data_IF_188174458063
#
_entry.id   IF_188174458063
#
_cell.length_a   1.000
_cell.length_b   1.000
_cell.length_c   1.000
_cell.angle_alpha   90.00
_cell.angle_beta   90.00
_cell.angle_gamma   90.00
#
_symmetry.space_group_name_H-M   'P 1'
#
loop_
_entity.id
_entity.type
_entity.pdbx_description
1 polymer ?
#
# COMPACT_ATOMS: atom_id res chain seq x y z
N UNK A 1 31.78 111.96 -37.69
CA UNK A 1 32.71 111.81 -36.62
C UNK A 1 32.12 110.66 -35.91
N UNK A 2 32.88 109.82 -34.99
CA UNK A 2 32.84 108.09 -34.30
C UNK A 2 31.75 108.77 -32.84
N UNK A 3 31.12 107.52 -32.68
CA UNK A 3 29.78 107.01 -31.77
C UNK A 3 29.77 106.95 -30.53
N UNK A 4 28.60 106.64 -30.40
CA UNK A 4 28.27 105.69 -28.58
C UNK A 4 26.79 104.94 -29.28
N UNK A 5 26.76 103.61 -29.10
CA UNK A 5 27.06 102.50 -28.46
C UNK A 5 25.95 102.18 -27.27
N UNK A 6 24.95 101.00 -27.06
CA UNK A 6 24.90 100.45 -25.90
C UNK A 6 23.23 100.77 -26.14
N UNK A 7 22.28 99.35 -25.78
CA UNK A 7 22.36 97.93 -25.43
C UNK A 7 21.80 96.92 -26.22
N UNK A 8 22.38 96.00 -26.40
CA UNK A 8 21.51 94.81 -27.20
C UNK A 8 20.77 94.60 -25.99
N UNK A 9 19.33 94.29 -26.15
CA UNK A 9 18.48 93.36 -25.25
C UNK A 9 18.80 92.03 -24.97
N UNK A 10 19.80 91.32 -24.06
CA UNK A 10 19.47 90.09 -24.12
C UNK A 10 18.57 89.37 -22.60
N UNK A 11 17.47 89.00 -23.01
CA UNK A 11 16.66 88.16 -22.28
C UNK A 11 17.78 86.72 -21.18
N UNK A 12 17.88 87.16 -19.87
CA UNK A 12 18.24 86.14 -19.20
C UNK A 12 17.71 84.88 -19.66
N UNK A 13 17.64 83.85 -20.67
CA UNK A 13 17.17 82.49 -20.08
C UNK A 13 17.24 82.04 -18.99
N UNK A 14 16.51 82.05 -18.22
CA UNK A 14 16.16 81.37 -16.51
C UNK A 14 17.02 80.07 -16.49
N UNK A 15 17.75 79.90 -16.50
CA UNK A 15 18.47 78.53 -16.25
C UNK A 15 17.56 77.95 -15.55
N UNK A 16 17.37 76.52 -15.90
CA UNK A 16 16.91 75.34 -15.17
C UNK A 16 17.60 75.74 -13.89
N UNK A 17 16.67 75.45 -13.14
CA UNK A 17 17.26 74.28 -11.53
C UNK A 17 17.31 73.14 -11.61
N UNK A 18 19.10 73.31 -11.63
CA UNK A 18 19.66 71.84 -10.88
C UNK A 18 19.04 71.86 -9.34
N UNK A 19 18.18 70.76 -9.70
CA UNK A 19 18.02 70.72 -8.13
C UNK A 19 19.50 69.84 -7.44
N UNK A 20 20.46 70.52 -6.99
CA UNK A 20 21.72 70.28 -6.60
C UNK A 20 21.39 69.60 -5.08
N UNK A 21 21.40 68.12 -5.92
CA UNK A 21 21.29 67.15 -4.70
C UNK A 21 22.54 67.17 -3.52
N UNK A 22 22.36 67.51 -2.25
CA UNK A 22 23.42 67.47 -1.24
C UNK A 22 24.47 66.31 -1.57
N UNK A 23 25.51 65.79 -1.64
CA UNK A 23 26.36 65.04 -1.61
C UNK A 23 26.37 64.18 -0.39
N UNK A 24 25.50 64.96 0.87
CA UNK A 24 25.32 63.68 2.14
C UNK A 24 23.72 63.35 1.41
N UNK A 25 22.84 64.20 1.61
CA UNK A 25 21.22 63.36 0.55
C UNK A 25 21.58 62.49 -0.16
N UNK A 26 22.94 62.25 -0.85
CA UNK A 26 23.17 61.41 -2.41
C UNK A 26 23.68 59.92 -1.28
N UNK A 27 24.55 60.21 -0.18
CA UNK A 27 24.87 59.55 0.56
C UNK A 27 24.38 58.51 1.57
N UNK A 28 22.85 59.25 2.27
CA UNK A 28 22.22 59.11 2.71
C UNK A 28 21.28 58.27 2.12
N UNK A 29 20.67 58.29 0.76
CA UNK A 29 19.74 57.67 -0.16
C UNK A 29 20.29 56.41 -0.34
N UNK A 30 21.88 56.46 -0.72
CA UNK A 30 22.95 54.79 -0.96
C UNK A 30 22.69 54.07 0.30
N UNK A 31 23.34 55.10 1.08
CA UNK A 31 22.83 54.24 2.99
C UNK A 31 21.88 53.32 2.62
N UNK A 32 20.85 53.85 2.66
CA UNK A 32 19.23 53.49 2.89
C UNK A 32 18.58 52.14 1.66
N UNK A 33 19.61 52.79 0.58
CA UNK A 33 19.17 51.40 -0.81
C UNK A 33 20.30 50.29 -0.22
N UNK A 34 21.16 50.55 0.47
CA UNK A 34 22.13 49.54 0.36
C UNK A 34 21.33 48.27 1.67
N UNK A 35 20.51 49.37 2.66
CA UNK A 35 19.66 48.35 3.75
C UNK A 35 18.70 47.84 2.94
N UNK A 36 18.09 48.01 2.23
CA UNK A 36 17.10 47.17 1.41
C UNK A 36 17.56 46.58 0.49
N UNK A 37 18.13 46.32 0.27
CA UNK A 37 19.34 45.73 -0.60
C UNK A 37 19.67 44.14 0.21
N UNK A 38 20.48 44.46 1.33
CA UNK A 38 20.52 43.55 2.30
C UNK A 38 19.43 42.70 2.57
N UNK A 39 18.31 43.22 2.94
CA UNK A 39 17.06 43.10 3.77
C UNK A 39 16.35 42.04 2.40
N UNK A 40 16.46 42.73 1.04
CA UNK A 40 16.39 41.70 0.12
C UNK A 40 16.60 40.45 0.02
N UNK A 41 17.87 40.52 -0.24
CA UNK A 41 18.75 39.14 -0.72
C UNK A 41 18.53 38.18 0.71
N UNK A 42 18.82 38.70 1.94
CA UNK A 42 18.37 37.51 2.81
C UNK A 42 16.43 36.89 2.95
N UNK A 43 16.01 37.82 2.38
CA UNK A 43 14.23 37.43 2.05
C UNK A 43 14.58 36.04 0.90
N UNK A 44 15.11 36.70 -0.21
CA UNK A 44 15.22 36.13 -1.13
C UNK A 44 16.41 34.65 -0.86
N UNK A 45 17.41 34.85 -0.12
CA UNK A 45 17.98 33.08 -0.04
C UNK A 45 16.80 33.03 1.30
N UNK A 46 16.18 32.74 2.04
CA UNK A 46 15.51 32.20 2.64
C UNK A 46 13.94 31.41 2.48
N UNK A 47 13.54 32.40 1.06
CA UNK A 47 12.34 31.77 0.03
C UNK A 47 13.06 30.49 -0.70
N UNK A 48 14.25 30.79 -1.79
CA UNK A 48 15.04 29.99 -2.35
C UNK A 48 15.31 28.84 -1.49
N UNK A 49 15.21 28.72 0.01
CA UNK A 49 15.43 27.46 1.15
C UNK A 49 14.15 27.01 1.14
N UNK A 50 13.46 27.80 1.29
CA UNK A 50 11.93 27.46 1.67
C UNK A 50 11.40 26.20 0.44
N UNK A 51 11.37 26.89 -0.80
CA UNK A 51 10.85 26.60 -2.04
C UNK A 51 11.83 25.29 -1.92
N UNK A 52 13.07 24.98 -1.92
CA UNK A 52 13.57 23.93 -2.01
C UNK A 52 13.31 22.99 -0.86
N UNK A 53 13.16 23.11 0.12
CA UNK A 53 12.44 22.19 1.13
C UNK A 53 11.04 21.72 0.72
N UNK A 54 9.90 22.33 0.14
CA UNK A 54 8.75 22.18 -0.47
C UNK A 54 8.77 20.97 -1.59
N UNK A 55 9.76 21.55 -2.49
CA UNK A 55 9.91 20.86 -3.46
C UNK A 55 9.81 19.30 -2.97
N UNK A 56 11.28 19.25 -2.27
CA UNK A 56 11.18 17.89 -1.56
C UNK A 56 10.53 16.87 -0.94
N UNK A 57 9.52 17.54 -0.32
CA UNK A 57 8.17 17.31 0.25
C UNK A 57 6.97 16.63 -0.44
N UNK A 58 7.20 17.85 -1.31
CA UNK A 58 6.55 17.08 -2.94
C UNK A 58 6.30 16.10 -3.43
N UNK A 59 8.08 15.97 -3.70
CA UNK A 59 8.38 14.19 -4.10
C UNK A 59 8.17 13.32 -3.26
N UNK A 60 8.60 13.39 -2.06
CA UNK A 60 7.83 12.33 -0.65
C UNK A 60 6.64 11.80 -1.37
N UNK A 61 6.05 12.82 -1.19
CA UNK A 61 4.38 13.22 -0.93
C UNK A 61 4.05 12.10 -2.81
N UNK A 62 4.53 12.71 -3.69
CA UNK A 62 4.21 11.78 -4.98
C UNK A 62 4.77 10.17 -5.00
N UNK A 63 6.01 10.08 -4.42
CA UNK A 63 6.91 8.50 -4.68
C UNK A 63 5.73 8.16 -3.59
N UNK A 64 5.28 8.22 -2.55
CA UNK A 64 4.58 7.49 -1.55
C UNK A 64 2.72 7.41 -1.97
N UNK A 65 2.17 8.57 -2.62
CA UNK A 65 1.06 8.22 -3.54
C UNK A 65 0.61 7.07 -4.28
N UNK A 66 2.26 6.98 -5.45
CA UNK A 66 2.43 6.24 -6.49
C UNK A 66 2.87 4.63 -5.62
N UNK A 67 3.28 4.37 -4.61
CA UNK A 67 3.89 2.97 -3.87
C UNK A 67 2.25 2.41 -3.49
N UNK A 68 1.63 3.70 -2.98
CA UNK A 68 -0.18 3.51 -2.27
C UNK A 68 -1.14 2.94 -3.23
N UNK A 69 -1.04 3.83 -4.45
CA UNK A 69 -1.49 3.22 -6.14
C UNK A 69 -1.48 1.83 -6.29
N UNK A 70 0.07 1.36 -6.42
CA UNK A 70 0.50 0.39 -6.70
C UNK A 70 0.13 -0.54 -6.23
N UNK A 71 0.55 -0.49 -4.61
CA UNK A 71 -0.34 -1.47 -3.18
C UNK A 71 -1.25 -1.83 -3.69
N UNK A 72 -2.61 -0.81 -3.44
CA UNK A 72 -3.76 -0.72 -3.48
C UNK A 72 -4.30 -1.35 -5.16
N UNK A 73 -3.45 -1.48 -6.02
CA UNK A 73 -4.03 -1.99 -7.21
C UNK A 73 -4.41 -3.62 -7.61
N UNK A 74 -3.67 -3.98 -6.20
CA UNK A 74 -4.12 -5.63 -6.07
C UNK A 74 -5.35 -5.41 -5.33
N UNK A 75 -5.79 -4.27 -4.68
CA UNK A 75 -7.21 -4.60 -3.65
C UNK A 75 -8.62 -3.82 -4.41
N UNK A 76 -8.21 -3.33 -5.72
CA UNK A 76 -9.29 -2.49 -6.52
C UNK A 76 -10.79 -3.38 -7.09
N UNK A 77 -11.59 -3.54 -6.65
CA UNK A 77 -12.83 -4.33 -6.62
C UNK A 77 -12.64 -3.88 -8.33
N UNK A 78 -12.65 -4.75 -9.43
CA UNK A 78 -13.03 -4.54 -11.09
C UNK A 78 -14.25 -4.03 -11.21
N UNK A 79 -14.45 -2.75 -11.89
CA UNK A 79 -15.50 -2.67 -12.41
C UNK A 79 -16.51 -3.02 -13.67
N UNK A 80 -15.64 -4.19 -14.48
CA UNK A 80 -16.13 -4.60 -15.68
C UNK A 80 -17.42 -5.97 -14.81
N UNK A 81 -18.28 -6.02 -14.95
CA UNK A 81 -18.79 -7.52 -14.45
C UNK A 81 -18.72 -8.81 -14.43
N UNK A 82 -18.11 -8.85 -15.24
CA UNK A 82 -17.35 -10.08 -15.84
C UNK A 82 -16.14 -10.91 -15.15
N UNK A 83 -15.17 -9.80 -14.82
CA UNK A 83 -14.04 -9.28 -13.91
C UNK A 83 -14.71 -9.38 -12.15
N UNK A 84 -15.64 -8.62 -11.94
CA UNK A 84 -15.88 -8.52 -10.74
C UNK A 84 -16.52 -9.86 -10.31
N UNK A 85 -17.14 -10.97 -11.06
CA UNK A 85 -17.62 -11.92 -11.04
C UNK A 85 -16.44 -13.19 -10.40
N UNK A 86 -15.44 -12.77 -11.47
CA UNK A 86 -13.89 -13.56 -11.31
C UNK A 86 -13.50 -13.34 -10.01
N UNK A 87 -13.71 -11.93 -9.90
CA UNK A 87 -12.66 -11.47 -8.24
C UNK A 87 -13.47 -11.76 -7.25
N UNK A 88 -14.47 -11.67 -6.87
CA UNK A 88 -15.48 -12.47 -6.17
C UNK A 88 -15.58 -14.01 -5.48
N UNK A 89 -15.44 -14.67 -7.41
CA UNK A 89 -15.19 -15.97 -7.18
C UNK A 89 -13.68 -16.78 -6.44
N UNK A 90 -13.07 -16.01 -7.45
CA UNK A 90 -10.84 -15.92 -6.55
C UNK A 90 -11.36 -15.97 -5.19
N UNK A 91 -11.64 -14.68 -4.59
CA UNK A 91 -11.89 -14.42 -3.83
C UNK A 91 -12.51 -15.14 -2.39
N UNK A 92 -13.87 -15.64 -2.86
CA UNK A 92 -14.58 -16.81 -2.14
C UNK A 92 -13.99 -18.04 -2.03
N UNK A 93 -12.83 -18.66 -2.70
CA UNK A 93 -12.45 -19.66 -2.73
C UNK A 93 -11.41 -19.85 -2.00
N UNK A 94 -10.30 -18.49 -2.31
CA UNK A 94 -9.29 -17.98 -1.15
C UNK A 94 -9.49 -18.21 0.17
N UNK A 95 -10.91 -17.65 0.50
CA UNK A 95 -11.43 -17.72 1.85
C UNK A 95 -11.79 -19.08 2.41
N UNK A 96 -12.64 -20.12 1.21
CA UNK A 96 -12.81 -21.31 1.69
C UNK A 96 -11.58 -22.04 1.82
N UNK A 97 -11.08 -21.85 1.10
CA UNK A 97 -9.38 -22.22 1.18
C UNK A 97 -8.35 -22.17 2.86
N UNK A 98 -8.47 -20.79 2.83
CA UNK A 98 -8.05 -20.62 4.11
C UNK A 98 -8.82 -21.20 5.03
N UNK A 99 -10.27 -21.37 5.00
CA UNK A 99 -10.63 -21.95 6.00
C UNK A 99 -10.62 -23.25 6.17
N UNK A 100 -10.73 -23.61 5.07
CA UNK A 100 -10.15 -25.34 5.00
C UNK A 100 -8.79 -25.98 5.48
N UNK A 101 -7.33 -24.74 5.69
CA UNK A 101 -6.19 -24.49 6.24
C UNK A 101 -6.47 -24.54 7.81
N UNK A 102 -7.17 -23.94 8.13
CA UNK A 102 -7.50 -23.54 9.56
C UNK A 102 -8.51 -24.69 9.76
N UNK A 103 -9.09 -25.40 9.37
CA UNK A 103 -9.90 -26.71 10.03
C UNK A 103 -9.48 -27.21 10.49
N UNK A 104 -7.79 -27.52 10.76
CA UNK A 104 -6.68 -27.96 11.75
C UNK A 104 -6.29 -28.67 11.05
N UNK A 105 -5.33 -29.82 11.78
CA UNK A 105 -4.19 -30.67 11.63
C UNK A 105 -4.42 -31.76 10.28
N UNK A 106 -5.65 -32.09 10.12
CA UNK A 106 -6.20 -32.81 8.85
C UNK A 106 -5.68 -32.20 7.77
N UNK A 107 -5.43 -31.00 7.18
CA UNK A 107 -5.05 -30.26 5.99
C UNK A 107 -3.79 -30.78 6.07
N UNK A 108 -2.95 -31.14 6.52
CA UNK A 108 -1.45 -31.65 6.85
C UNK A 108 -1.60 -32.63 6.51
N UNK A 109 -0.63 -33.69 5.22
CA UNK A 109 -0.05 -34.58 5.16
C UNK A 109 0.89 -35.23 6.00
N UNK A 110 1.73 -34.50 6.65
CA UNK A 110 2.16 -34.99 7.98
C UNK A 110 1.60 -35.85 9.18
N UNK A 111 0.27 -34.69 9.09
CA UNK A 111 -0.76 -35.40 10.56
C UNK A 111 -1.26 -37.04 10.19
N UNK A 112 -1.63 -37.32 8.46
CA UNK A 112 -2.16 -38.43 8.42
C UNK A 112 -1.49 -39.50 8.36
N UNK A 113 -0.19 -38.79 8.29
CA UNK A 113 1.18 -40.20 8.47
C UNK A 113 1.24 -41.06 9.95
N UNK A 114 0.64 -39.95 10.81
CA UNK A 114 0.53 -40.43 12.27
C UNK A 114 -0.38 -41.09 12.47
N UNK A 115 -1.74 -41.74 12.06
CA UNK A 115 -2.64 -42.46 11.67
C UNK A 115 -2.18 -43.56 11.45
N UNK A 116 -2.40 -44.39 12.22
CA UNK A 116 -2.28 -45.70 12.04
C UNK A 116 -3.29 -47.10 12.32
N UNK A 117 -3.27 -47.81 12.07
CA UNK A 117 -4.39 -49.01 12.17
C UNK A 117 -3.99 -48.90 14.20
N UNK A 118 -5.78 -49.36 14.12
CA UNK A 118 -5.98 -49.78 15.59
C UNK A 118 -6.16 -48.78 17.01
N UNK A 119 -6.08 -47.04 16.02
CA UNK A 119 -5.78 -46.15 17.16
C UNK A 119 -7.85 -46.02 16.97
N UNK A 120 -7.86 -45.58 18.86
CA UNK A 120 -9.36 -44.87 18.81
C UNK A 120 -9.78 -43.62 18.83
N UNK A 121 -11.32 -43.47 18.07
CA UNK A 121 -11.84 -42.57 17.74
C UNK A 121 -11.30 -41.28 18.59
N UNK A 122 -10.89 -40.93 19.72
CA UNK A 122 -10.33 -40.00 20.47
C UNK A 122 -9.01 -39.39 19.90
N UNK A 123 -7.97 -40.68 19.59
CA UNK A 123 -6.99 -40.70 19.36
C UNK A 123 -6.86 -39.82 17.97
N UNK A 124 -7.68 -40.18 17.03
CA UNK A 124 -7.54 -39.61 15.95
C UNK A 124 -8.05 -38.09 16.02
N UNK A 125 -9.02 -38.03 16.49
CA UNK A 125 -9.81 -36.39 16.54
C UNK A 125 -8.64 -35.47 16.97
N UNK A 126 -7.38 -36.21 18.31
CA UNK A 126 -6.38 -35.48 18.99
C UNK A 126 -5.47 -35.23 17.58
N UNK A 127 -5.35 -36.35 16.97
CA UNK A 127 -4.61 -35.66 15.79
C UNK A 127 -4.83 -34.99 14.19
N UNK A 128 -5.89 -35.15 13.96
CA UNK A 128 -6.42 -34.74 12.51
C UNK A 128 -7.43 -33.59 13.30
N UNK A 129 -7.85 -33.51 14.15
CA UNK A 129 -9.31 -32.78 14.32
C UNK A 129 -10.52 -33.37 14.46
N UNK A 130 -11.28 -32.34 14.36
CA UNK A 130 -13.04 -32.42 14.46
C UNK A 130 -13.15 -33.03 13.18
N UNK A 131 -13.92 -34.17 12.67
CA UNK A 131 -13.96 -34.42 11.36
C UNK A 131 -15.27 -33.44 10.92
N UNK A 132 -15.75 -33.29 9.52
CA UNK A 132 -16.42 -32.43 8.61
C UNK A 132 -17.63 -32.67 8.98
N UNK A 133 -18.12 -34.03 8.69
CA UNK A 133 -18.96 -35.08 8.61
C UNK A 133 -18.77 -36.67 9.14
N UNK A 134 -19.86 -36.83 9.99
CA UNK A 134 -19.56 -38.59 10.37
C UNK A 134 -20.69 -39.34 10.15
N UNK A 135 -20.64 -40.28 9.52
CA UNK A 135 -21.67 -40.81 8.88
C UNK A 135 -21.78 -42.51 9.68
N UNK A 136 -22.41 -43.51 10.42
CA UNK A 136 -23.05 -44.41 11.04
C UNK A 136 -23.18 -45.22 9.42
N UNK A 137 -22.17 -46.66 9.51
CA UNK A 137 -22.63 -47.50 8.65
C UNK A 137 -23.23 -48.75 9.23
N UNK A 138 -23.89 -49.15 8.27
CA UNK A 138 -25.04 -50.38 8.80
C UNK A 138 -24.53 -52.05 8.36
N UNK A 139 -23.18 -51.57 7.55
CA UNK A 139 -21.79 -52.86 7.53
C UNK A 139 -21.44 -53.41 8.92
N UNK A 140 -21.84 -54.71 8.86
CA UNK A 140 -21.03 -55.24 9.84
C UNK A 140 -19.67 -55.34 10.62
N UNK A 141 -18.59 -54.57 9.47
CA UNK A 141 -17.29 -54.22 9.50
C UNK A 141 -16.71 -53.25 9.58
N UNK A 142 -17.61 -51.94 9.39
CA UNK A 142 -17.75 -50.43 9.62
C UNK A 142 -18.79 -50.23 10.70
N UNK A 143 -18.57 -49.70 11.63
CA UNK A 143 -19.51 -48.95 12.26
C UNK A 143 -19.67 -47.46 12.14
N UNK A 144 -18.67 -46.93 11.44
CA UNK A 144 -18.42 -44.99 11.94
C UNK A 144 -17.41 -44.62 10.57
N UNK A 145 -17.97 -43.57 10.14
CA UNK A 145 -17.01 -43.13 9.18
C UNK A 145 -16.70 -41.85 9.27
N UNK A 146 -15.38 -41.22 9.28
CA UNK A 146 -15.48 -40.16 9.50
C UNK A 146 -14.46 -39.74 8.04
N UNK A 147 -15.58 -38.17 7.76
CA UNK A 147 -15.35 -37.22 6.58
C UNK A 147 -14.51 -36.06 6.62
N UNK A 148 -13.41 -35.82 6.73
CA UNK A 148 -12.16 -34.51 6.28
C UNK A 148 -12.32 -34.36 4.80
N UNK A 149 -13.17 -33.31 4.65
CA UNK A 149 -13.21 -32.50 3.24
C UNK A 149 -12.61 -30.68 3.29
N UNK A 150 -12.30 -30.44 2.29
CA UNK A 150 -11.75 -29.46 1.94
C UNK A 150 -10.87 -28.92 0.90
N UNK A 151 -11.31 -27.57 -0.16
CA UNK A 151 -10.39 -27.76 -1.02
C UNK A 151 -9.53 -26.48 -0.21
N UNK A 152 -8.01 -27.07 -0.59
CA UNK A 152 -6.69 -26.84 0.52
C UNK A 152 -5.75 -25.64 -0.60
N UNK A 153 -6.39 -25.23 -1.60
CA UNK A 153 -5.22 -25.00 -2.88
C UNK A 153 -6.32 -23.42 -3.60
N UNK A 154 -7.41 -23.37 -3.17
CA UNK A 154 -8.20 -22.51 -3.93
C UNK A 154 -8.81 -22.17 -4.83
N UNK A 155 -8.30 -23.91 -5.80
CA UNK A 155 -8.53 -24.05 -7.53
C UNK A 155 -10.07 -24.43 -7.82
N UNK A 156 -10.78 -24.59 -6.52
CA UNK A 156 -12.15 -24.95 -6.90
C UNK A 156 -12.50 -26.57 -6.39
N UNK A 157 -11.34 -27.28 -5.90
CA UNK A 157 -11.87 -28.71 -6.34
C UNK A 157 -11.28 -29.33 -5.02
N UNK A 158 -12.07 -29.56 -4.44
CA UNK A 158 -12.09 -30.37 -2.97
C UNK A 158 -11.04 -31.68 -2.62
N UNK A 159 -10.18 -31.79 -1.55
CA UNK A 159 -9.27 -32.65 -1.18
C UNK A 159 -10.21 -33.18 0.28
N UNK A 160 -9.95 -34.69 -0.21
CA UNK A 160 -10.70 -36.00 1.06
C UNK A 160 -9.93 -36.59 1.64
N UNK A 161 -9.90 -37.20 3.25
CA UNK A 161 -9.93 -37.66 3.65
C UNK A 161 -10.78 -38.35 4.63
N UNK A 162 -10.84 -40.07 4.48
CA UNK A 162 -11.98 -40.57 5.31
C UNK A 162 -10.80 -41.55 6.18
N UNK A 163 -11.73 -41.95 7.33
CA UNK A 163 -11.20 -42.67 8.53
C UNK A 163 -12.12 -43.54 8.41
N UNK A 164 -12.37 -45.28 8.87
CA UNK A 164 -13.35 -45.75 8.78
C UNK A 164 -12.88 -46.62 10.57
N UNK A 165 -13.75 -46.80 10.91
CA UNK A 165 -13.59 -47.22 12.82
C UNK A 165 -14.64 -48.80 12.84
N UNK A 166 -14.41 -49.61 13.53
CA UNK A 166 -14.90 -50.76 13.83
C UNK A 166 -14.68 -50.65 15.39
N UNK A 167 -15.57 -51.25 16.01
CA UNK A 167 -15.64 -51.59 17.00
C UNK A 167 -14.55 -50.27 17.80
N UNK A 168 -14.61 -48.61 17.59
CA UNK A 168 -14.22 -47.90 18.54
C UNK A 168 -12.32 -47.69 17.71
N UNK A 169 -12.13 -48.69 16.60
CA UNK A 169 -10.53 -48.68 16.15
C UNK A 169 -10.70 -48.51 15.08
N UNK A 170 -9.30 -47.76 14.13
CA UNK A 170 -9.43 -47.49 12.79
C UNK A 170 -9.10 -49.13 12.35
N UNK A 171 -9.78 -48.87 11.42
CA UNK A 171 -9.80 -50.06 10.65
C UNK A 171 -9.11 -50.00 8.93
N UNK A 172 -9.45 -48.82 8.49
CA UNK A 172 -9.03 -48.04 7.29
C UNK A 172 -9.03 -46.72 7.05
N UNK A 173 -7.77 -46.56 6.35
CA UNK A 173 -7.66 -44.81 6.25
C UNK A 173 -7.31 -44.41 4.93
N UNK A 174 -8.01 -43.62 4.13
CA UNK A 174 -7.70 -43.62 2.62
C UNK A 174 -7.89 -41.77 2.54
N UNK A 175 -7.27 -41.30 1.71
CA UNK A 175 -6.68 -39.86 1.74
C UNK A 175 -6.47 -39.42 0.53
N UNK A 176 -6.89 -38.48 0.05
CA UNK A 176 -6.56 -38.22 -1.41
C UNK A 176 -6.28 -36.37 -1.21
N UNK A 177 -5.03 -36.10 -0.58
CA UNK A 177 -4.21 -34.93 -0.99
C UNK A 177 -3.88 -34.52 -1.89
N UNK A 178 -3.99 -33.55 -2.76
CA UNK A 178 -3.18 -32.83 -4.07
C UNK A 178 -2.27 -32.23 -3.39
N UNK A 179 -0.89 -32.38 -4.22
CA UNK A 179 0.57 -31.85 -3.80
C UNK A 179 0.39 -30.44 -3.70
N UNK A 180 0.51 -30.05 -2.84
CA UNK A 180 0.26 -28.41 -3.09
C UNK A 180 1.94 -28.01 -4.00
N UNK A 181 1.45 -27.49 -5.28
CA UNK A 181 3.08 -27.18 -6.10
C UNK A 181 3.63 -25.73 -5.18
N UNK A 182 5.09 -26.37 -4.42
CA UNK A 182 5.55 -25.09 -3.92
C UNK A 182 6.04 -24.15 -5.01
#
# INVERSE_FOLDING_TARGET
MKPLLFFISLCPIVLFGEIQVSNADLSRKLDLILEKVSGLEKRVTALESENASVQQVVKEVAQTAEEVKTASKGLAIPNDPKEKESFYKRMKNEITSQTAKDSGHWAKQSSWALIKRNLTRAEVRRILGNPHKVKINNNPRVDQIYHYSGDLDADGEENHGLVQFFKDRVVLLSISLRRLRA
#
